data_IF_507233735974
#
_entry.id   IF_507233735974
#
_cell.length_a   1.000
_cell.length_b   1.000
_cell.length_c   1.000
_cell.angle_alpha   90.00
_cell.angle_beta   90.00
_cell.angle_gamma   90.00
#
_symmetry.space_group_name_H-M   'P 1'
#
loop_
_entity.id
_entity.type
_entity.pdbx_description
1 polymer ?
#
# COMPACT_ATOMS: atom_id res chain seq x y z
N UNK A 1 0.36 -55.58 51.83
CA UNK A 1 1.99 -56.22 51.32
C UNK A 1 2.39 -55.23 49.71
N UNK A 2 3.00 -54.15 50.49
CA UNK A 2 4.48 -53.48 50.39
C UNK A 2 4.05 -53.10 48.78
N UNK A 3 4.47 -52.04 49.14
CA UNK A 3 5.62 -50.65 49.20
C UNK A 3 6.62 -50.37 47.92
N UNK A 4 6.38 -50.06 47.35
CA UNK A 4 7.39 -48.45 47.80
C UNK A 4 7.37 -47.34 46.12
N UNK A 5 7.00 -46.51 46.81
CA UNK A 5 8.01 -45.21 47.06
C UNK A 5 9.68 -45.07 46.25
N UNK A 6 9.36 -44.06 45.75
CA UNK A 6 10.38 -42.86 45.63
C UNK A 6 10.29 -41.56 44.74
N UNK A 7 10.11 -40.93 45.51
CA UNK A 7 10.74 -39.28 44.84
C UNK A 7 12.12 -39.35 45.73
N UNK A 8 12.85 -38.01 45.24
CA UNK A 8 12.64 -37.35 44.53
C UNK A 8 14.41 -36.90 43.80
N UNK A 9 14.87 -35.65 43.62
CA UNK A 9 15.63 -34.77 43.55
C UNK A 9 16.04 -33.90 42.85
N UNK A 10 15.79 -32.52 42.58
CA UNK A 10 16.88 -31.60 43.02
C UNK A 10 17.92 -31.69 42.36
N UNK A 11 18.41 -30.54 41.77
CA UNK A 11 18.80 -29.21 42.24
C UNK A 11 19.41 -28.11 40.46
N UNK A 12 19.27 -27.35 40.76
CA UNK A 12 20.05 -26.24 40.27
C UNK A 12 20.62 -26.32 39.20
N UNK A 13 20.67 -25.40 38.07
CA UNK A 13 21.18 -24.22 37.99
C UNK A 13 20.68 -23.01 37.39
N UNK A 14 20.39 -21.82 37.83
CA UNK A 14 19.95 -20.69 37.54
C UNK A 14 21.39 -20.05 36.58
N UNK A 15 21.36 -19.93 35.66
CA UNK A 15 22.03 -18.52 34.96
C UNK A 15 21.47 -17.94 34.48
N UNK A 16 21.52 -16.47 34.80
CA UNK A 16 21.20 -15.89 34.11
C UNK A 16 22.07 -15.29 32.60
N UNK A 17 21.10 -14.71 31.85
CA UNK A 17 21.45 -14.55 30.72
C UNK A 17 20.53 -13.33 30.15
N UNK A 18 20.56 -12.02 30.13
CA UNK A 18 20.08 -11.11 29.45
C UNK A 18 20.06 -11.34 27.93
N UNK A 19 18.48 -10.58 27.76
CA UNK A 19 18.28 -10.83 26.04
C UNK A 19 19.19 -9.86 25.42
N UNK A 20 19.86 -10.44 24.88
CA UNK A 20 20.96 -9.58 23.79
C UNK A 20 19.20 -9.20 23.01
N UNK A 21 19.62 -7.57 22.95
CA UNK A 21 18.72 -7.17 22.01
C UNK A 21 18.99 -7.74 20.06
N UNK A 22 17.85 -8.97 20.21
CA UNK A 22 18.19 -9.31 18.92
C UNK A 22 16.91 -8.62 18.00
N UNK A 23 17.54 -7.70 17.09
CA UNK A 23 16.32 -7.42 16.38
C UNK A 23 15.60 -7.95 15.72
N UNK A 24 14.54 -7.81 15.46
CA UNK A 24 13.81 -9.26 15.00
C UNK A 24 14.01 -8.82 13.23
N UNK A 25 14.70 -9.63 12.58
CA UNK A 25 14.57 -9.45 11.45
C UNK A 25 13.37 -10.53 11.05
N UNK A 26 12.67 -9.21 10.37
CA UNK A 26 11.26 -9.44 9.75
C UNK A 26 11.36 -10.50 8.61
N UNK A 27 11.18 -11.70 9.26
CA UNK A 27 11.31 -13.11 8.05
C UNK A 27 10.83 -12.46 6.73
N UNK A 28 11.95 -12.74 6.08
CA UNK A 28 12.34 -13.17 4.51
C UNK A 28 10.71 -13.03 4.26
N UNK A 29 9.46 -12.28 4.00
CA UNK A 29 8.23 -12.33 3.15
C UNK A 29 8.80 -12.09 2.02
N UNK A 30 8.66 -13.82 1.10
CA UNK A 30 8.42 -13.43 -0.35
C UNK A 30 7.27 -12.18 -0.56
N UNK A 31 8.24 -11.41 -1.39
CA UNK A 31 7.37 -10.06 -2.71
C UNK A 31 5.73 -10.73 -3.34
N UNK A 32 4.97 -11.43 -2.84
CA UNK A 32 4.23 -11.78 -4.10
C UNK A 32 3.16 -10.32 -3.94
N UNK A 33 3.32 -9.65 -5.60
CA UNK A 33 2.12 -9.10 -5.75
C UNK A 33 1.31 -9.93 -5.93
N UNK A 34 0.35 -10.26 -5.31
CA UNK A 34 -0.99 -11.45 -5.16
C UNK A 34 -1.64 -10.84 -6.22
N UNK A 35 -1.48 -9.71 -7.34
CA UNK A 35 -2.20 -9.43 -8.25
C UNK A 35 -1.80 -9.96 -9.62
N UNK A 36 -0.75 -10.29 -9.63
CA UNK A 36 0.15 -10.43 -10.90
C UNK A 36 1.03 -12.21 -10.91
N UNK A 37 0.47 -12.89 -9.68
CA UNK A 37 1.54 -14.32 -9.94
C UNK A 37 2.72 -14.51 -10.41
N UNK A 38 3.92 -12.94 -9.85
CA UNK A 38 5.07 -12.63 -10.08
C UNK A 38 5.39 -13.16 -8.75
N UNK A 39 6.34 -15.06 -8.26
CA UNK A 39 6.48 -15.09 -6.95
C UNK A 39 7.95 -15.04 -7.31
N UNK A 40 8.69 -13.56 -6.71
CA UNK A 40 9.93 -13.51 -6.74
C UNK A 40 10.51 -13.41 -5.81
N UNK A 41 10.88 -14.73 -5.98
CA UNK A 41 12.25 -15.82 -5.01
C UNK A 41 13.52 -15.12 -4.30
N UNK A 42 12.94 -13.66 -3.62
CA UNK A 42 14.47 -13.05 -3.07
C UNK A 42 15.15 -13.90 -1.99
N UNK A 43 16.15 -14.86 -2.40
CA UNK A 43 17.47 -15.16 -1.44
C UNK A 43 17.74 -14.41 -0.63
N UNK A 44 18.28 -15.04 0.89
CA UNK A 44 18.30 -14.00 1.84
C UNK A 44 19.30 -13.10 1.53
N UNK A 45 19.21 -12.30 0.68
CA UNK A 45 20.59 -10.92 0.39
C UNK A 45 20.69 -10.67 1.87
N UNK A 46 22.07 -10.57 2.46
CA UNK A 46 22.52 -9.77 2.88
C UNK A 46 22.09 -8.50 3.23
N UNK A 47 21.58 -7.90 3.78
CA UNK A 47 20.82 -6.23 3.60
C UNK A 47 21.61 -5.01 2.58
N UNK A 48 23.14 -5.44 2.89
CA UNK A 48 24.16 -4.89 2.28
C UNK A 48 23.88 -5.13 0.50
N UNK A 49 23.23 -6.01 -0.02
CA UNK A 49 22.90 -6.37 -1.20
C UNK A 49 21.98 -5.69 -2.02
N UNK A 50 21.09 -5.06 -1.01
CA UNK A 50 19.50 -4.97 -1.31
C UNK A 50 19.39 -3.86 -2.35
N UNK A 51 18.72 -3.23 -3.12
CA UNK A 51 18.85 -2.42 -3.85
C UNK A 51 18.18 -1.27 -3.40
N UNK A 52 18.09 0.09 -3.93
CA UNK A 52 17.22 1.12 -3.51
C UNK A 52 15.98 1.00 -3.09
N UNK A 53 15.45 -0.06 -3.79
CA UNK A 53 13.95 -0.26 -4.32
C UNK A 53 13.52 -1.33 -3.33
N UNK A 54 14.30 -2.10 -3.17
CA UNK A 54 13.92 -3.39 -2.24
C UNK A 54 13.92 -2.49 -0.46
N UNK A 55 15.03 -1.83 -0.51
CA UNK A 55 15.20 -0.83 0.68
C UNK A 55 13.97 -0.05 1.07
N UNK A 56 13.33 0.24 -0.31
CA UNK A 56 12.09 1.02 0.39
C UNK A 56 11.10 0.60 0.14
N UNK A 57 10.44 -0.69 -0.06
CA UNK A 57 9.71 -1.29 -0.40
C UNK A 57 9.57 -2.70 1.28
N UNK A 58 10.90 -2.56 1.71
CA UNK A 58 10.94 -3.09 2.66
C UNK A 58 11.15 -2.05 4.51
N UNK A 59 10.90 -1.03 3.77
CA UNK A 59 11.09 0.01 4.98
C UNK A 59 12.34 0.35 6.04
N UNK A 60 13.43 -0.05 5.16
CA UNK A 60 14.89 -0.50 5.73
C UNK A 60 15.41 1.60 5.65
N UNK A 61 15.02 2.40 6.38
CA UNK A 61 14.76 3.48 6.23
C UNK A 61 16.31 3.69 6.30
N UNK A 62 17.45 3.12 7.32
CA UNK A 62 18.92 3.36 7.94
C UNK A 62 19.45 3.25 6.79
N UNK A 63 19.45 2.18 6.26
CA UNK A 63 19.92 1.48 5.17
C UNK A 63 19.51 2.53 2.96
N UNK A 64 18.42 3.00 3.31
CA UNK A 64 18.26 3.84 2.47
C UNK A 64 19.04 4.81 2.20
N UNK A 65 18.85 5.84 3.38
CA UNK A 65 19.62 7.04 3.76
C UNK A 65 21.13 6.65 3.34
N UNK A 66 21.48 5.99 4.07
CA UNK A 66 23.00 5.80 3.38
C UNK A 66 23.14 5.17 1.80
N UNK A 67 22.55 4.31 1.13
CA UNK A 67 22.84 4.29 -0.33
C UNK A 67 22.25 5.69 -0.97
N UNK A 68 21.11 6.49 -0.73
CA UNK A 68 20.78 7.55 -1.28
C UNK A 68 22.13 8.90 -0.99
N UNK A 69 23.02 9.00 0.30
CA UNK A 69 23.99 9.56 -0.26
C UNK A 69 25.55 9.02 -0.78
N UNK A 70 25.53 7.99 -1.54
CA UNK A 70 26.52 7.65 -1.43
C UNK A 70 26.52 7.53 -2.88
N UNK A 71 24.93 7.31 -3.45
CA UNK A 71 24.58 7.92 -4.92
C UNK A 71 24.11 9.12 -5.52
N UNK A 72 24.55 9.49 -6.45
CA UNK A 72 23.51 10.79 -6.82
C UNK A 72 22.40 10.05 -7.75
N UNK A 73 21.37 10.89 -7.64
CA UNK A 73 20.53 10.42 -8.44
C UNK A 73 19.69 9.19 -8.33
N UNK A 74 19.47 8.70 -7.06
CA UNK A 74 18.96 7.00 -6.57
C UNK A 74 17.70 7.40 -6.25
N UNK A 75 17.16 8.44 -5.92
CA UNK A 75 16.11 8.92 -5.11
C UNK A 75 14.67 9.06 -6.43
N UNK A 76 14.97 8.97 -7.50
CA UNK A 76 13.76 8.52 -8.26
C UNK A 76 14.43 7.98 -9.57
N UNK A 77 15.17 6.99 -9.05
CA UNK A 77 16.18 6.22 -10.12
C UNK A 77 14.93 5.23 -10.15
N UNK A 78 14.52 4.72 -11.29
CA UNK A 78 13.45 4.12 -12.10
C UNK A 78 13.96 2.30 -12.05
N UNK A 79 13.40 1.33 -11.84
CA UNK A 79 13.86 0.25 -11.92
C UNK A 79 13.55 -0.66 -13.10
N UNK A 80 13.49 -1.58 -13.37
CA UNK A 80 13.14 -1.86 -15.02
C UNK A 80 12.15 -2.24 -15.35
N UNK A 81 11.20 -2.12 -14.19
CA UNK A 81 9.37 -1.69 -14.80
C UNK A 81 8.86 -0.09 -14.82
N UNK A 82 10.24 0.87 -14.06
CA UNK A 82 9.52 1.98 -14.06
C UNK A 82 9.58 2.16 -13.05
N UNK A 83 9.37 1.16 -11.86
CA UNK A 83 9.02 2.05 -10.39
C UNK A 83 10.49 2.45 -9.56
N UNK A 84 9.99 4.24 -9.20
CA UNK A 84 10.64 4.44 -8.49
C UNK A 84 10.76 4.07 -6.67
N UNK A 85 11.66 4.33 -5.96
CA UNK A 85 11.60 3.99 -4.87
C UNK A 85 10.75 4.20 -4.03
N UNK A 86 9.81 5.91 -4.57
CA UNK A 86 8.38 6.22 -3.95
C UNK A 86 7.40 4.77 -4.09
N UNK A 87 7.53 4.75 -5.20
CA UNK A 87 6.24 3.83 -6.34
C UNK A 87 6.37 2.99 -5.14
N UNK A 88 7.45 1.91 -4.78
CA UNK A 88 7.88 0.73 -4.18
C UNK A 88 7.32 1.02 -2.85
N UNK A 89 7.88 2.01 -1.99
CA UNK A 89 7.17 2.21 -0.59
C UNK A 89 5.85 2.42 -1.15
N UNK A 90 5.20 2.86 -1.56
CA UNK A 90 4.10 3.41 -1.67
C UNK A 90 2.66 2.12 -2.05
N UNK A 91 3.44 1.03 -2.67
CA UNK A 91 2.90 -0.12 -2.94
C UNK A 91 2.58 -1.19 -1.67
N UNK A 92 3.68 -0.92 -0.94
CA UNK A 92 4.00 -1.84 0.30
C UNK A 92 3.43 -0.93 1.84
N UNK A 93 2.99 -0.13 1.45
CA UNK A 93 2.47 0.50 2.51
C UNK A 93 3.38 1.13 3.94
N UNK A 94 4.73 1.98 3.28
CA UNK A 94 5.87 2.51 4.35
C UNK A 94 5.67 3.54 4.56
N UNK A 95 4.93 3.80 5.26
CA UNK A 95 4.34 5.30 5.65
C UNK A 95 6.19 6.15 5.92
N UNK A 96 6.61 6.02 6.67
CA UNK A 96 7.88 6.18 7.38
C UNK A 96 8.68 6.70 5.67
N UNK A 97 9.11 5.96 5.15
CA UNK A 97 9.68 5.63 3.79
C UNK A 97 8.88 6.40 2.82
N UNK A 98 8.07 6.50 2.41
CA UNK A 98 7.08 7.32 1.93
C UNK A 98 7.51 8.95 2.50
N UNK A 99 6.93 8.79 3.69
CA UNK A 99 7.68 10.71 4.37
C UNK A 99 8.89 11.19 3.91
N UNK A 100 9.59 10.17 4.28
CA UNK A 100 11.60 10.12 4.06
C UNK A 100 11.76 10.30 2.38
N UNK A 101 11.27 9.54 1.52
CA UNK A 101 11.44 10.06 0.38
C UNK A 101 10.78 11.23 -0.24
N UNK A 102 9.42 11.74 0.39
CA UNK A 102 9.52 13.19 -0.42
C UNK A 102 9.75 13.84 0.03
N UNK A 103 10.57 14.39 1.92
CA UNK A 103 11.18 14.98 2.27
C UNK A 103 12.42 15.04 1.61
N UNK A 104 13.16 14.18 1.33
CA UNK A 104 14.07 14.24 0.23
C UNK A 104 14.11 14.64 -0.95
N UNK A 105 13.07 14.75 -1.47
CA UNK A 105 12.76 15.40 -2.75
C UNK A 105 11.92 14.34 -3.69
N UNK A 106 11.84 13.37 -3.63
CA UNK A 106 11.47 12.37 -4.68
C UNK A 106 10.37 12.80 -5.29
N UNK A 107 10.30 12.40 -6.72
CA UNK A 107 8.93 13.56 -7.43
C UNK A 107 8.10 12.11 -7.13
N UNK A 108 6.67 12.45 -6.65
CA UNK A 108 5.42 12.02 -6.17
C UNK A 108 4.62 11.67 -8.15
N UNK A 109 4.96 12.37 -9.00
CA UNK A 109 4.46 12.63 -10.25
C UNK A 109 4.96 11.71 -11.70
N UNK A 110 6.04 10.75 -10.96
CA UNK A 110 6.30 9.64 -11.85
C UNK A 110 5.95 8.50 -11.87
N UNK A 111 5.64 8.67 -13.13
CA UNK A 111 4.72 7.00 -13.61
C UNK A 111 5.66 6.02 -14.06
N UNK A 112 5.20 4.35 -13.48
CA UNK A 112 5.86 3.35 -13.92
C UNK A 112 5.38 3.35 -15.48
N UNK A 113 5.66 2.55 -16.07
CA UNK A 113 6.01 1.96 -17.56
C UNK A 113 4.50 1.44 -18.04
N UNK A 114 3.88 1.25 -17.15
CA UNK A 114 2.77 0.72 -17.56
C UNK A 114 1.29 1.76 -16.58
N UNK A 115 2.08 2.62 -16.31
CA UNK A 115 1.54 4.04 -15.93
C UNK A 115 1.11 3.68 -14.48
N UNK A 116 1.14 2.76 -13.64
CA UNK A 116 1.40 2.67 -12.33
C UNK A 116 1.57 4.25 -11.48
N UNK A 117 1.47 4.95 -10.51
CA UNK A 117 1.60 6.02 -9.95
C UNK A 117 1.62 5.47 -8.54
N UNK A 118 2.14 6.22 -7.96
CA UNK A 118 2.45 5.94 -6.23
C UNK A 118 0.88 6.02 -5.70
N UNK A 119 0.03 6.86 -5.88
CA UNK A 119 -1.08 6.82 -5.33
C UNK A 119 -2.15 6.32 -6.12
N UNK A 120 -2.11 5.43 -7.06
CA UNK A 120 -2.82 3.97 -7.26
C UNK A 120 -2.68 2.84 -6.62
N UNK A 121 -1.43 2.56 -6.75
CA UNK A 121 -0.39 1.38 -5.50
C UNK A 121 -0.90 1.47 -4.46
N UNK A 122 -0.99 3.09 -3.51
CA UNK A 122 -1.55 3.28 -2.30
C UNK A 122 -2.60 3.07 -1.82
N UNK A 123 -3.81 3.60 -3.32
CA UNK A 123 -5.42 3.39 -3.21
C UNK A 123 -5.08 1.38 -2.94
N UNK A 124 -4.31 0.96 -4.25
CA UNK A 124 -5.36 -0.58 -4.17
C UNK A 124 -4.81 -1.12 -2.59
N UNK A 125 -3.49 -0.96 -2.45
CA UNK A 125 -3.31 -1.14 -0.95
C UNK A 125 -4.34 -0.82 0.29
N UNK A 126 -5.19 0.26 0.32
CA UNK A 126 -5.57 0.38 1.05
C UNK A 126 -4.95 1.84 2.05
N UNK A 127 -4.04 1.76 1.89
CA UNK A 127 -2.73 2.53 3.01
C UNK A 127 -3.20 4.08 2.89
N UNK A 128 -4.33 4.69 3.42
CA UNK A 128 -4.72 5.83 4.00
C UNK A 128 -4.24 7.01 3.34
N UNK A 129 -3.25 6.54 4.95
CA UNK A 129 -2.19 7.65 5.70
C UNK A 129 -0.86 8.20 3.84
N UNK A 130 -0.71 7.28 3.32
CA UNK A 130 0.17 7.62 2.39
C UNK A 130 -0.76 7.57 1.00
N UNK A 131 -2.20 7.40 1.08
CA UNK A 131 -2.91 8.20 -0.04
C UNK A 131 -2.74 9.83 -0.04
N UNK A 132 -3.18 10.37 1.58
CA UNK A 132 -3.23 11.52 2.33
C UNK A 132 -1.90 12.07 2.15
N UNK A 133 -0.58 11.56 2.30
CA UNK A 133 0.52 12.57 1.84
C UNK A 133 0.63 12.55 0.34
N UNK A 134 0.09 11.43 -0.06
CA UNK A 134 0.12 12.33 -1.98
C UNK A 134 -0.46 12.90 -2.12
N UNK A 135 -1.83 12.94 -1.93
CA UNK A 135 -2.72 13.83 -2.71
C UNK A 135 -2.25 15.63 -2.16
N UNK A 136 -1.46 15.16 -0.62
CA UNK A 136 -0.88 16.64 -0.92
C UNK A 136 -0.16 17.37 -1.41
N UNK A 137 0.53 16.20 -2.18
CA UNK A 137 1.69 17.01 -3.62
C UNK A 137 1.19 17.11 -4.54
N UNK A 138 0.01 17.51 -4.60
CA UNK A 138 -0.67 17.73 -6.08
C UNK A 138 -0.50 16.99 -6.88
N UNK A 139 -0.52 15.70 -7.06
CA UNK A 139 -0.51 14.53 -8.02
C UNK A 139 -1.98 14.46 -8.69
N UNK A 140 -2.04 13.86 -9.98
CA UNK A 140 -3.24 13.93 -10.50
C UNK A 140 -3.92 12.50 -10.08
N UNK A 141 -4.68 12.76 -9.53
CA UNK A 141 -6.10 12.21 -8.74
C UNK A 141 -7.19 11.18 -9.31
N UNK A 142 -6.68 11.20 -11.09
CA UNK A 142 -7.51 10.83 -11.81
C UNK A 142 -6.86 10.08 -12.87
N UNK A 143 -5.17 9.96 -12.70
CA UNK A 143 -4.38 8.90 -13.39
C UNK A 143 -4.59 7.80 -13.74
N UNK A 144 -4.66 7.22 -14.50
CA UNK A 144 -5.31 5.78 -14.58
C UNK A 144 -3.80 4.80 -16.11
N UNK A 145 -4.04 4.05 -15.47
CA UNK A 145 -2.78 2.60 -15.27
C UNK A 145 -3.26 2.01 -16.90
N UNK A 146 -2.80 1.24 -17.92
CA UNK A 146 -3.22 0.32 -18.85
C UNK A 146 -4.08 -0.07 -18.92
N UNK A 147 -4.32 -0.34 -17.29
CA UNK A 147 -5.73 -1.70 -17.27
C UNK A 147 -6.83 -0.58 -17.22
N UNK A 148 -6.84 0.76 -17.32
CA UNK A 148 -7.37 1.30 -17.21
C UNK A 148 -8.02 1.83 -15.68
N UNK A 149 -7.62 1.65 -15.19
CA UNK A 149 -7.40 1.42 -13.36
C UNK A 149 -7.27 2.95 -13.01
N UNK A 150 -7.94 3.80 -12.32
CA UNK A 150 -7.98 5.25 -11.41
C UNK A 150 -7.50 4.71 -10.04
N UNK A 151 -7.13 5.67 -9.32
CA UNK A 151 -6.89 5.33 -7.56
C UNK A 151 -8.28 5.04 -6.90
N UNK A 152 -9.51 5.93 -7.11
CA UNK A 152 -10.27 5.64 -6.76
C UNK A 152 -11.52 4.35 -7.50
N UNK A 153 -11.15 3.73 -8.61
CA UNK A 153 -11.45 2.72 -8.88
C UNK A 153 -10.54 1.06 -8.16
N UNK A 154 -9.57 1.23 -7.61
CA UNK A 154 -8.63 0.61 -7.11
C UNK A 154 -9.30 0.53 -5.83
N UNK A 155 -9.23 1.68 -4.88
CA UNK A 155 -9.77 2.14 -3.53
C UNK A 155 -11.10 1.46 -3.37
N UNK A 156 -12.28 1.21 -4.28
CA UNK A 156 -13.90 0.91 -4.13
C UNK A 156 -13.10 -0.65 -4.74
N UNK A 157 -12.50 -0.91 -5.17
CA UNK A 157 -12.53 -2.56 -5.73
C UNK A 157 -12.04 -3.28 -4.64
N UNK A 158 -11.20 -2.45 -3.79
CA UNK A 158 -10.36 -2.81 -2.40
C UNK A 158 -10.70 -3.66 -1.17
N UNK A 159 -12.40 -2.45 -1.36
CA UNK A 159 -13.34 -2.09 -0.69
C UNK A 159 -12.30 -1.25 0.65
N UNK A 160 -11.18 -0.31 0.21
CA UNK A 160 -11.34 0.37 0.80
C UNK A 160 -11.65 2.03 1.37
N UNK A 161 -12.39 1.74 2.47
CA UNK A 161 -13.83 2.96 2.59
C UNK A 161 -12.74 4.25 2.77
N UNK A 162 -11.83 4.48 3.63
CA UNK A 162 -10.89 5.78 4.21
C UNK A 162 -10.20 5.75 2.82
N UNK A 163 -9.71 5.13 1.96
CA UNK A 163 -8.87 5.53 0.78
C UNK A 163 -10.22 6.49 -0.24
N UNK A 164 -11.12 5.92 -0.50
CA UNK A 164 -12.68 6.37 -0.87
C UNK A 164 -12.89 7.83 -0.47
N UNK A 165 -13.21 8.07 0.58
CA UNK A 165 -13.40 9.36 1.62
C UNK A 165 -12.18 10.11 1.26
N UNK A 166 -10.86 9.85 1.08
CA UNK A 166 -9.90 10.33 0.87
C UNK A 166 -9.80 11.32 0.12
N UNK A 167 -9.80 10.28 -1.42
CA UNK A 167 -9.97 10.25 -2.58
C UNK A 167 -11.17 11.77 -3.24
N UNK A 168 -12.58 11.02 -2.85
CA UNK A 168 -13.78 11.98 -3.09
C UNK A 168 -13.53 13.07 -2.34
N UNK A 169 -12.75 13.25 -1.01
CA UNK A 169 -13.18 14.66 -0.74
C UNK A 169 -12.14 15.14 -1.26
N UNK A 170 -11.07 15.32 -1.82
CA UNK A 170 -10.20 15.99 -2.81
C UNK A 170 -10.66 15.50 -4.43
N UNK A 171 -11.63 15.35 -5.06
CA UNK A 171 -12.38 15.76 -6.07
C UNK A 171 -12.28 14.70 -7.21
N UNK A 172 -11.65 13.24 -6.73
CA UNK A 172 -11.35 12.10 -7.57
C UNK A 172 -13.38 12.12 -8.29
N UNK A 173 -12.70 11.46 -10.11
CA UNK A 173 -13.69 11.33 -10.67
C UNK A 173 -14.35 10.02 -10.70
N UNK A 174 -16.06 10.32 -10.49
CA UNK A 174 -16.63 9.03 -10.05
C UNK A 174 -17.18 7.96 -11.59
N UNK A 175 -17.08 9.14 -13.03
CA UNK A 175 -17.43 9.05 -14.00
C UNK A 175 -16.58 8.35 -14.88
N UNK A 176 -15.60 7.94 -14.48
CA UNK A 176 -13.92 7.55 -14.99
C UNK A 176 -14.71 6.13 -15.25
N UNK A 177 -14.90 5.57 -16.27
CA UNK A 177 -14.94 3.85 -16.59
C UNK A 177 -13.14 3.07 -16.75
N UNK A 178 -13.56 2.04 -16.11
CA UNK A 178 -12.20 1.16 -15.98
C UNK A 178 -12.56 0.75 -17.60
N UNK A 179 -11.76 0.36 -17.98
CA UNK A 179 -11.31 -0.79 -19.20
C UNK A 179 -12.40 -2.10 -19.51
N UNK A 180 -12.89 -2.41 -18.23
CA UNK A 180 -14.37 -3.55 -18.18
C UNK A 180 -15.61 -2.46 -18.25
N UNK A 181 -15.41 -0.99 -18.78
CA UNK A 181 -16.85 -0.18 -18.73
C UNK A 181 -17.42 -0.05 -17.51
N UNK A 182 -16.82 -0.87 -16.46
CA UNK A 182 -17.52 -0.07 -14.82
C UNK A 182 -16.78 1.39 -14.67
N UNK A 183 -17.83 1.99 -14.18
CA UNK A 183 -17.54 3.05 -13.53
C UNK A 183 -17.27 3.19 -11.83
N UNK A 184 -16.81 3.82 -10.68
CA UNK A 184 -16.50 3.19 -9.50
C UNK A 184 -17.52 2.89 -8.60
N UNK A 185 -18.98 3.84 -9.44
CA UNK A 185 -20.05 3.12 -8.50
C UNK A 185 -20.56 1.94 -8.77
N UNK A 186 -20.87 1.69 -10.29
CA UNK A 186 -21.07 0.13 -11.04
C UNK A 186 -20.11 -0.82 -10.64
N UNK A 187 -18.73 -0.63 -10.01
CA UNK A 187 -18.04 -1.66 -8.99
C UNK A 187 -18.32 -2.16 -8.38
N UNK A 188 -19.08 -0.67 -7.11
CA UNK A 188 -19.05 -0.96 -5.79
C UNK A 188 -20.40 -1.34 -5.72
N UNK A 189 -21.67 -1.67 -6.70
CA UNK A 189 -22.73 -1.86 -7.13
C UNK A 189 -22.54 -3.33 -7.35
N UNK A 190 -21.59 -3.81 -8.36
CA UNK A 190 -21.33 -5.14 -8.77
C UNK A 190 -20.19 -6.16 -7.75
N UNK A 191 -19.78 -5.74 -7.02
CA UNK A 191 -18.76 -6.19 -5.88
C UNK A 191 -20.13 -6.00 -3.99
N UNK A 192 -21.59 -5.73 -4.64
CA UNK A 192 -22.16 -5.98 -3.50
C UNK A 192 -22.52 -4.83 -2.39
N UNK A 193 -21.39 -3.43 -2.38
CA UNK A 193 -21.73 -2.31 -1.75
C UNK A 193 -22.59 -1.88 -1.85
N UNK A 194 -24.34 -2.38 -1.90
CA UNK A 194 -25.42 -1.95 -1.49
C UNK A 194 -25.80 -1.25 0.08
N UNK A 195 -26.45 -0.54 -0.03
CA UNK A 195 -27.34 0.77 0.92
C UNK A 195 -27.22 0.00 2.58
N UNK A 196 -25.99 -1.12 2.81
CA UNK A 196 -26.13 -1.92 3.95
C UNK A 196 -25.08 -2.76 3.95
N UNK A 197 -24.04 -2.90 3.17
CA UNK A 197 -22.79 -3.49 3.28
C UNK A 197 -21.43 -3.26 3.58
N UNK A 198 -21.27 -1.76 3.50
CA UNK A 198 -20.97 -0.46 4.01
C UNK A 198 -21.19 -0.29 4.95
N UNK A 199 -21.01 -0.88 5.92
CA UNK A 199 -21.41 -0.11 7.54
C UNK A 199 -20.79 0.75 7.82
N UNK A 200 -21.03 2.12 7.30
CA UNK A 200 -19.88 3.20 8.05
C UNK A 200 -20.87 4.51 6.47
N UNK A 201 -20.85 5.37 7.30
CA UNK A 201 -21.41 6.49 6.53
C UNK A 201 -21.10 7.48 5.89
N UNK A 202 -20.17 6.73 5.25
CA UNK A 202 -19.40 6.55 3.38
C UNK A 202 -20.27 7.01 2.42
N UNK A 203 -21.30 6.24 2.29
CA UNK A 203 -22.14 5.96 0.97
C UNK A 203 -23.86 7.33 1.76
N UNK A 204 -23.67 7.24 2.92
CA UNK A 204 -24.76 8.00 3.12
C UNK A 204 -24.72 9.47 4.62
N UNK A 205 -23.75 9.95 4.58
CA UNK A 205 -23.67 11.11 5.77
C UNK A 205 -22.86 11.84 5.76
N UNK A 206 -21.79 12.31 4.64
CA UNK A 206 -21.27 13.53 4.23
C UNK A 206 -22.40 14.22 3.76
N UNK A 207 -21.99 15.76 4.60
CA UNK A 207 -22.77 17.10 4.08
C UNK A 207 -22.00 17.63 2.93
N UNK A 208 -22.77 16.95 1.78
CA UNK A 208 -22.18 17.70 0.56
C UNK A 208 -22.40 16.57 -0.39
N UNK A 209 -21.99 15.35 -0.49
CA UNK A 209 -22.15 14.90 -1.49
C UNK A 209 -23.11 14.05 -1.47
N UNK A 210 -24.28 14.56 -2.24
CA UNK A 210 -25.92 14.04 -2.41
C UNK A 210 -25.51 12.93 -3.66
N UNK A 211 -25.37 11.35 -3.03
CA UNK A 211 -25.28 10.98 -4.35
C UNK A 211 -26.42 10.53 -5.16
N UNK A 212 -27.67 11.14 -4.28
CA UNK A 212 -29.01 10.96 -5.09
C UNK A 212 -29.30 11.96 -6.16
N UNK A 213 -28.29 13.22 -6.30
CA UNK A 213 -28.52 13.99 -7.30
C UNK A 213 -27.92 13.86 -8.43
N UNK A 214 -26.80 12.81 -8.88
CA UNK A 214 -26.21 12.44 -9.89
C UNK A 214 -27.34 11.56 -10.36
N UNK A 215 -28.83 12.22 -10.87
CA UNK A 215 -29.45 11.45 -11.84
C UNK A 215 -28.83 11.74 -12.99
N UNK A 216 -28.88 10.15 -13.48
CA UNK A 216 -28.81 9.77 -14.86
C UNK A 216 -29.87 10.37 -15.68
N UNK A 217 -29.20 10.80 -16.52
CA UNK A 217 -30.42 11.28 -17.77
C UNK A 217 -31.30 10.09 -17.91
N UNK A 218 -32.53 10.28 -17.72
CA UNK A 218 -33.51 9.01 -18.31
C UNK A 218 -33.97 9.76 -20.01
N UNK A 219 -32.68 9.27 -20.73
CA UNK A 219 -33.07 9.55 -21.86
C UNK A 219 -32.33 8.30 -23.09
N UNK A 220 -34.02 7.27 -22.73
CA UNK A 220 -34.13 6.32 -24.02
C UNK A 220 -35.64 6.17 -23.89
N UNK A 221 -36.50 6.92 -25.12
CA UNK A 221 -37.82 7.02 -25.60
C UNK A 221 -37.37 6.77 -26.75
#
# INVERSE_FOLDING_TARGET
>A
MSTHSCSPLSDHSNTDLSPASGSFLKHSTTLTNRQRGNEVSALPATLDSLSVHQLAAQGELSQLKDHLRKGDNLINKPDERGFTPLIWASAFGEIETVRFLLDWGADPHILAKERESALSLASMGGYTDIVRLLLEQDVDINTYDWNGGTPLLYAVRGNHVKCVEALLARGADLTTEADSGYTPMDLAVALGYRKGGLRGPVWGGHRGVHWMSLRVPDDAS
#
